data_IF_155664538444
#
_entry.id   IF_155664538444
#
_cell.length_a   1.000
_cell.length_b   1.000
_cell.length_c   1.000
_cell.angle_alpha   90.00
_cell.angle_beta   90.00
_cell.angle_gamma   90.00
#
_symmetry.space_group_name_H-M   'P 1'
#
loop_
_entity.id
_entity.type
_entity.pdbx_description
1 polymer ?
#
# COMPACT_ATOMS: atom_id res chain seq x y z
N UNK A 1 -20.48 21.27 17.45
CA UNK A 1 -19.78 21.18 16.45
C UNK A 1 -20.05 18.86 16.00
N UNK A 2 -20.02 18.87 14.76
CA UNK A 2 -20.09 17.48 14.08
C UNK A 2 -19.00 17.14 13.47
N UNK A 3 -18.42 15.64 13.94
CA UNK A 3 -17.18 15.02 13.30
C UNK A 3 -18.18 13.73 12.57
N UNK A 4 -18.30 13.72 11.14
CA UNK A 4 -18.41 12.93 10.00
C UNK A 4 -17.03 11.65 9.86
N UNK A 5 -17.59 10.82 9.87
CA UNK A 5 -16.23 9.53 9.90
C UNK A 5 -16.65 8.05 9.09
N UNK A 6 -16.16 7.77 8.40
CA UNK A 6 -16.66 5.85 7.44
C UNK A 6 -17.28 5.19 8.78
N UNK A 7 -18.51 4.39 8.35
CA UNK A 7 -18.53 3.60 9.38
C UNK A 7 -17.85 2.23 9.18
N UNK A 8 -16.94 2.28 8.82
CA UNK A 8 -15.87 0.72 8.62
C UNK A 8 -15.12 1.17 9.74
N UNK A 9 -15.18 2.20 10.67
CA UNK A 9 -14.24 2.46 11.57
C UNK A 9 -15.00 2.97 12.98
N UNK A 10 -14.65 2.59 13.79
CA UNK A 10 -15.12 3.10 14.92
C UNK A 10 -14.27 4.14 15.26
N UNK A 11 -14.36 5.09 16.24
CA UNK A 11 -14.03 6.95 16.49
C UNK A 11 -12.41 6.36 17.13
N UNK A 12 -12.19 5.50 17.44
CA UNK A 12 -10.75 5.54 17.85
C UNK A 12 -9.50 4.99 16.89
N UNK A 13 -10.51 4.33 15.91
CA UNK A 13 -9.40 3.18 14.96
C UNK A 13 -9.54 4.56 13.64
N UNK A 14 -9.79 5.78 13.78
CA UNK A 14 -9.28 6.92 12.81
C UNK A 14 -7.77 6.91 12.79
N UNK A 15 -7.65 7.18 14.39
CA UNK A 15 -5.70 7.83 14.20
C UNK A 15 -5.14 6.75 14.05
N UNK A 16 -5.45 4.69 14.73
CA UNK A 16 -4.39 3.88 14.44
C UNK A 16 -4.25 3.77 12.80
N UNK A 17 -5.27 3.80 12.13
CA UNK A 17 -5.37 3.86 10.46
C UNK A 17 -5.18 4.87 9.75
N UNK A 18 -4.92 6.05 10.34
CA UNK A 18 -5.19 7.36 9.98
C UNK A 18 -6.06 8.24 8.84
N UNK A 19 -7.26 7.55 9.46
CA UNK A 19 -8.57 7.25 8.99
C UNK A 19 -9.21 9.29 8.78
N UNK A 20 -9.42 9.73 7.29
CA UNK A 20 -9.94 10.89 7.47
C UNK A 20 -11.29 11.23 8.49
N UNK A 21 -11.68 12.59 8.75
CA UNK A 21 -13.02 12.80 9.04
C UNK A 21 -13.08 13.79 8.39
N UNK A 22 -14.10 14.62 8.48
CA UNK A 22 -14.99 15.65 7.82
C UNK A 22 -15.56 16.26 9.47
N UNK A 23 -14.94 17.84 9.47
CA UNK A 23 -15.70 18.49 10.86
C UNK A 23 -16.47 19.48 10.35
N UNK A 24 -17.36 19.25 11.20
CA UNK A 24 -18.35 20.59 10.81
C UNK A 24 -18.57 21.45 12.18
N UNK A 25 -17.91 22.91 11.65
CA UNK A 25 -17.54 23.87 12.70
C UNK A 25 -18.64 24.87 12.66
N UNK A 26 -19.55 25.45 13.43
CA UNK A 26 -20.28 26.03 13.40
C UNK A 26 -21.07 26.72 11.82
N UNK A 27 -21.06 25.26 11.38
CA UNK A 27 -21.93 25.07 9.67
C UNK A 27 -21.25 25.58 8.71
N UNK A 28 -19.72 25.32 8.56
CA UNK A 28 -19.01 24.97 8.12
C UNK A 28 -17.94 23.53 8.06
N UNK A 29 -18.13 23.12 6.59
CA UNK A 29 -17.56 22.12 6.56
C UNK A 29 -15.79 21.66 6.33
N UNK A 30 -15.02 21.42 7.06
CA UNK A 30 -13.61 20.97 6.82
C UNK A 30 -13.00 19.53 7.05
N UNK A 31 -12.59 19.30 5.94
CA UNK A 31 -11.95 17.76 5.73
C UNK A 31 -10.64 17.56 6.61
N UNK A 32 -10.25 16.84 7.15
CA UNK A 32 -8.90 16.19 8.55
C UNK A 32 -8.58 15.28 7.96
N UNK A 33 -7.19 15.64 7.04
CA UNK A 33 -6.92 13.94 6.11
C UNK A 33 -6.45 12.79 7.10
N UNK A 34 -5.59 13.46 8.26
CA UNK A 34 -5.60 12.66 9.17
C UNK A 34 -5.95 12.24 10.66
N UNK A 35 -6.99 12.64 10.72
CA UNK A 35 -7.98 12.65 11.87
C UNK A 35 -6.99 12.84 13.16
N UNK A 36 -6.19 13.84 13.18
CA UNK A 36 -5.14 13.73 14.27
C UNK A 36 -6.23 15.38 14.94
N UNK A 37 -6.61 15.92 14.68
CA UNK A 37 -7.51 16.72 15.40
C UNK A 37 -8.66 15.80 16.50
N UNK A 38 -9.29 14.74 15.90
CA UNK A 38 -10.00 13.74 16.71
C UNK A 38 -9.43 13.58 18.24
N UNK A 39 -8.15 13.47 18.64
CA UNK A 39 -7.98 13.67 19.75
C UNK A 39 -8.20 14.33 20.75
N UNK A 40 -8.46 15.38 20.38
CA UNK A 40 -9.28 17.06 21.04
C UNK A 40 -10.73 16.81 21.96
N UNK A 41 -11.16 15.13 21.03
CA UNK A 41 -12.45 14.82 21.33
C UNK A 41 -12.59 13.28 21.55
N UNK A 42 -11.46 12.71 22.11
CA UNK A 42 -11.60 11.69 22.55
C UNK A 42 -11.93 11.36 23.79
N UNK A 43 -11.45 12.54 24.56
CA UNK A 43 -12.27 12.67 26.24
C UNK A 43 -13.74 13.68 26.28
N UNK A 44 -14.69 14.02 25.39
CA UNK A 44 -15.81 14.16 25.60
C UNK A 44 -16.98 13.10 25.18
N UNK A 45 -17.59 13.10 25.82
CA UNK A 45 -19.02 12.56 25.47
C UNK A 45 -19.99 13.41 24.32
N UNK A 46 -20.15 12.58 23.07
CA UNK A 46 -21.18 13.71 22.05
C UNK A 46 -22.74 13.05 22.88
N UNK A 47 -23.04 14.54 22.54
CA UNK A 47 -24.55 14.90 22.94
C UNK A 47 -25.45 13.59 22.11
N UNK A 48 -24.75 13.12 20.61
CA UNK A 48 -25.77 12.57 19.96
C UNK A 48 -24.86 11.91 19.06
N UNK A 49 -25.20 10.58 18.88
CA UNK A 49 -24.56 9.83 17.74
C UNK A 49 -26.02 9.39 16.68
N UNK A 50 -25.42 9.36 15.78
CA UNK A 50 -26.33 9.14 14.31
C UNK A 50 -25.56 9.12 13.48
N UNK A 51 -26.32 8.43 12.09
CA UNK A 51 -26.45 8.26 10.59
C UNK A 51 -26.70 9.40 9.33
N UNK A 52 -26.02 9.91 8.69
CA UNK A 52 -26.03 11.08 7.81
C UNK A 52 -25.24 10.56 6.24
N UNK A 53 -26.09 11.35 5.23
CA UNK A 53 -25.47 11.37 3.82
C UNK A 53 -24.66 12.21 3.86
N UNK A 54 -23.70 12.60 2.52
CA UNK A 54 -23.03 13.57 2.59
C UNK A 54 -22.47 13.11 1.01
N UNK A 55 -23.25 14.05 -0.28
CA UNK A 55 -22.21 13.68 -1.31
C UNK A 55 -22.76 12.25 -1.75
N UNK A 56 -24.05 11.56 -1.67
CA UNK A 56 -23.82 10.09 -2.00
C UNK A 56 -23.10 9.25 -0.83
N UNK A 57 -22.15 10.11 0.36
CA UNK A 57 -21.94 8.89 0.90
C UNK A 57 -22.42 8.57 2.91
N UNK A 58 -22.13 8.12 3.19
CA UNK A 58 -22.75 7.26 4.71
C UNK A 58 -21.87 7.09 5.58
N UNK A 59 -21.91 8.47 6.34
CA UNK A 59 -20.78 8.35 7.39
C UNK A 59 -21.72 8.31 9.51
N UNK A 60 -21.01 7.71 9.90
CA UNK A 60 -21.48 7.91 11.17
C UNK A 60 -21.42 9.37 11.74
N UNK A 61 -21.78 10.24 12.70
CA UNK A 61 -22.15 11.45 12.85
C UNK A 61 -21.81 11.30 14.17
N UNK A 62 -20.12 12.16 14.94
CA UNK A 62 -20.50 12.18 16.50
C UNK A 62 -20.98 13.92 16.69
N UNK A 63 -22.01 14.17 17.38
CA UNK A 63 -22.22 15.50 17.70
C UNK A 63 -21.48 16.26 19.47
N UNK A 64 -21.01 16.88 18.89
CA UNK A 64 -20.80 17.60 20.47
C UNK A 64 -21.11 19.30 20.65
N UNK A 65 -21.19 18.96 22.36
CA UNK A 65 -21.41 20.51 22.67
C UNK A 65 -20.16 21.47 22.45
N UNK A 66 -19.94 22.15 22.23
CA UNK A 66 -18.61 22.87 22.73
C UNK A 66 -18.61 24.58 22.45
N UNK A 67 -18.36 24.73 23.70
CA UNK A 67 -18.79 26.39 24.48
C UNK A 67 -16.73 26.86 24.18
N UNK A 68 -15.71 25.82 23.98
CA UNK A 68 -14.66 26.31 23.88
C UNK A 68 -13.98 26.27 22.36
N UNK A 69 -12.81 26.93 22.17
CA UNK A 69 -12.48 27.04 20.86
C UNK A 69 -11.17 26.18 21.31
N UNK A 70 -11.33 24.94 20.37
CA UNK A 70 -10.72 23.93 19.99
C UNK A 70 -9.16 23.99 18.81
N UNK A 71 -7.94 24.09 19.71
CA UNK A 71 -6.87 24.04 18.62
C UNK A 71 -6.98 23.30 17.47
N UNK A 72 -7.95 23.59 16.59
CA UNK A 72 -8.02 22.59 15.41
C UNK A 72 -6.53 23.07 14.15
N UNK A 73 -6.00 22.36 13.50
CA UNK A 73 -4.97 22.28 12.60
C UNK A 73 -5.35 21.44 11.34
N UNK A 74 -4.53 21.89 10.16
CA UNK A 74 -4.31 21.06 9.24
C UNK A 74 -5.19 20.59 8.31
N UNK A 75 -6.60 21.31 8.28
CA UNK A 75 -7.79 21.33 7.83
C UNK A 75 -8.11 21.95 6.87
N UNK A 76 -8.32 21.32 5.77
CA UNK A 76 -8.90 21.33 4.62
C UNK A 76 -10.55 21.81 3.95
N UNK A 77 -10.54 23.02 3.13
CA UNK A 77 -12.08 23.67 3.21
C UNK A 77 -12.58 22.41 2.38
N UNK A 78 -14.16 22.13 2.41
CA UNK A 78 -14.84 21.04 2.08
C UNK A 78 -15.17 21.69 0.77
N UNK A 79 -14.62 21.35 -0.07
CA UNK A 79 -15.04 21.34 -1.69
C UNK A 79 -14.90 19.60 -2.67
N UNK A 80 -14.95 19.94 -3.67
CA UNK A 80 -15.07 18.75 -4.75
C UNK A 80 -13.51 18.24 -4.41
N UNK A 81 -12.44 19.23 -4.63
CA UNK A 81 -11.03 18.49 -5.06
C UNK A 81 -10.86 18.23 -3.64
N UNK A 82 -11.01 18.44 -2.45
CA UNK A 82 -10.40 17.92 -1.36
C UNK A 82 -11.79 16.35 -0.93
N UNK A 83 -12.67 16.60 -1.58
CA UNK A 83 -13.60 15.41 -0.92
C UNK A 83 -13.19 14.26 -1.98
N UNK A 84 -12.33 14.77 -3.02
CA UNK A 84 -11.40 13.00 -3.69
C UNK A 84 -10.77 12.90 -2.94
N UNK A 85 -9.81 14.01 -2.65
CA UNK A 85 -8.51 13.43 -1.42
C UNK A 85 -9.12 12.81 -0.44
N UNK A 86 -10.23 13.12 0.26
CA UNK A 86 -10.59 12.51 1.70
C UNK A 86 -11.50 10.69 1.06
N UNK A 87 -12.01 10.63 -0.35
CA UNK A 87 -12.45 9.45 -0.57
C UNK A 87 -10.92 8.33 -1.00
N UNK A 88 -9.71 9.16 -1.42
CA UNK A 88 -8.54 8.34 -1.60
C UNK A 88 -8.01 8.02 -0.23
N UNK A 89 -7.51 9.07 0.28
CA UNK A 89 -7.41 8.65 2.40
C UNK A 89 -8.25 7.44 2.97
N UNK A 90 -9.56 7.70 3.04
CA UNK A 90 -10.52 6.61 3.23
C UNK A 90 -10.67 5.12 2.72
N UNK A 91 -10.06 5.29 1.48
CA UNK A 91 -10.20 3.58 1.28
C UNK A 91 -8.90 3.27 1.41
N UNK A 92 -7.56 4.25 1.42
CA UNK A 92 -6.38 3.52 1.74
C UNK A 92 -6.60 2.97 3.35
N UNK A 93 -6.98 3.81 3.88
CA UNK A 93 -7.51 3.63 5.31
C UNK A 93 -7.56 2.25 5.96
N UNK A 94 -8.60 2.30 5.15
CA UNK A 94 -10.09 0.65 4.59
C UNK A 94 -9.00 -0.65 4.49
N UNK A 95 -8.06 -0.33 3.48
CA UNK A 95 -7.26 -1.00 2.89
C UNK A 95 -6.15 -1.41 3.99
N UNK A 96 -6.13 -0.71 4.77
CA UNK A 96 -4.73 -1.11 5.78
C UNK A 96 -5.30 -1.76 6.89
N UNK A 97 -6.53 -1.10 7.22
CA UNK A 97 -7.58 -2.17 8.16
C UNK A 97 -7.42 -3.59 8.05
N UNK A 98 -8.14 -3.64 6.22
CA UNK A 98 -8.23 -4.69 5.87
C UNK A 98 -7.13 -5.65 5.62
N UNK A 99 -6.03 -5.61 5.60
CA UNK A 99 -4.79 -5.85 5.57
C UNK A 99 -3.96 -6.38 7.23
N UNK A 100 -4.90 -5.73 8.15
CA UNK A 100 -4.24 -6.02 9.84
C UNK A 100 -5.61 -7.02 10.26
N UNK A 101 -6.41 -7.04 9.32
CA UNK A 101 -7.62 -7.59 10.42
C UNK A 101 -7.93 -9.23 9.47
N UNK A 102 -8.20 -8.73 8.45
CA UNK A 102 -8.56 -10.08 7.90
C UNK A 102 -7.70 -10.52 6.11
N UNK A 103 -6.85 -9.96 5.85
CA UNK A 103 -6.04 -10.34 5.08
C UNK A 103 -4.51 -10.18 5.62
N UNK A 104 -4.48 -10.42 6.94
CA UNK A 104 -3.30 -10.72 7.49
C UNK A 104 -2.19 -11.52 7.31
N UNK A 105 -2.76 -12.80 6.50
CA UNK A 105 -1.74 -13.81 6.17
C UNK A 105 -1.32 -13.21 4.37
N UNK A 106 -2.06 -12.77 4.21
CA UNK A 106 -1.14 -12.09 2.45
C UNK A 106 0.24 -11.32 2.48
N UNK A 107 0.93 -12.32 1.10
CA UNK A 107 2.36 -12.09 1.03
C UNK A 107 2.99 -10.40 1.37
N UNK A 108 1.77 -9.60 0.75
CA UNK A 108 2.14 -8.18 0.96
C UNK A 108 0.85 -7.44 1.46
N UNK A 109 1.42 -6.48 2.24
CA UNK A 109 -0.14 -5.36 2.58
C UNK A 109 0.19 -4.31 1.80
N UNK A 110 -1.12 -3.78 2.20
CA UNK A 110 -0.97 -2.01 1.66
C UNK A 110 -0.97 -1.47 3.63
N UNK A 111 -0.03 -0.37 3.24
CA UNK A 111 0.06 0.47 4.39
C UNK A 111 -0.82 1.96 4.07
N UNK A 112 -0.93 2.58 5.41
CA UNK A 112 -1.26 4.14 4.87
C UNK A 112 -0.02 4.64 6.03
N UNK A 113 0.00 5.62 5.18
CA UNK A 113 1.68 6.34 5.37
C UNK A 113 0.97 8.11 6.24
N UNK A 114 1.77 8.60 7.20
CA UNK A 114 1.11 10.32 6.84
C UNK A 114 1.29 11.09 5.94
N UNK A 115 1.49 10.38 4.57
CA UNK A 115 1.43 11.06 3.70
C UNK A 115 -0.20 10.43 3.08
N UNK A 116 -1.62 10.92 3.47
CA UNK A 116 -2.93 10.42 3.33
C UNK A 116 -3.03 10.58 1.93
N UNK A 117 -2.16 10.81 0.93
CA UNK A 117 -2.22 10.59 -0.49
C UNK A 117 -1.38 9.20 -1.35
N UNK A 118 -0.70 8.68 -0.34
CA UNK A 118 0.63 8.09 -1.40
C UNK A 118 0.26 6.28 -0.41
N UNK A 119 0.13 5.46 -1.03
CA UNK A 119 -0.05 4.05 -0.47
C UNK A 119 1.25 3.35 -0.80
N UNK A 120 1.60 2.87 0.33
CA UNK A 120 2.96 1.47 0.53
C UNK A 120 2.57 0.36 0.50
N UNK A 121 2.83 -0.23 -0.42
CA UNK A 121 2.91 -1.90 0.17
C UNK A 121 4.04 -2.72 0.19
N UNK A 122 4.40 -3.23 1.29
CA UNK A 122 5.28 -3.73 1.91
C UNK A 122 5.12 -5.43 2.08
N UNK A 123 6.43 -6.05 2.45
CA UNK A 123 6.26 -7.99 2.76
C UNK A 123 4.84 -7.76 4.25
N UNK A 124 4.44 -8.52 4.12
CA UNK A 124 3.39 -8.85 5.90
C UNK A 124 4.51 -10.24 6.38
N UNK A 125 4.50 -9.18 7.58
CA UNK A 125 5.45 -10.02 8.60
C UNK A 125 4.50 -11.32 9.64
N UNK A 126 3.47 -11.71 8.80
CA UNK A 126 2.69 -12.98 9.32
C UNK A 126 3.23 -13.83 7.92
N UNK A 127 3.06 -13.66 7.11
CA UNK A 127 3.37 -14.60 5.97
C UNK A 127 5.10 -14.48 6.01
N UNK A 128 5.72 -13.88 6.40
CA UNK A 128 7.44 -13.77 6.63
C UNK A 128 7.45 -15.12 7.41
N UNK A 129 7.28 -14.83 8.55
CA UNK A 129 7.21 -15.23 9.84
C UNK A 129 6.50 -16.96 9.19
N UNK A 130 5.63 -17.48 8.90
CA UNK A 130 5.15 -18.88 7.83
C UNK A 130 6.16 -19.04 7.14
N UNK A 131 6.97 -18.41 6.44
CA UNK A 131 7.54 -18.92 5.07
C UNK A 131 8.90 -18.67 5.48
N UNK A 132 9.81 -18.65 6.36
CA UNK A 132 10.63 -18.39 6.58
C UNK A 132 11.89 -18.75 5.55
N UNK A 133 12.13 -20.44 5.32
CA UNK A 133 12.39 -20.99 4.16
C UNK A 133 12.56 -20.54 3.03
N UNK A 134 11.54 -19.84 2.34
CA UNK A 134 11.56 -19.08 1.29
C UNK A 134 12.45 -17.97 0.89
N UNK A 135 12.29 -17.10 2.26
CA UNK A 135 12.69 -15.92 2.08
C UNK A 135 14.38 -15.98 2.42
N UNK A 136 14.66 -17.09 2.82
CA UNK A 136 15.87 -17.60 3.48
C UNK A 136 16.92 -18.32 2.06
N UNK A 137 15.94 -18.54 1.28
CA UNK A 137 16.99 -18.53 0.15
C UNK A 137 17.28 -17.30 -1.11
N UNK A 138 18.33 -16.70 -0.71
CA UNK A 138 18.62 -15.16 -1.76
C UNK A 138 18.45 -15.63 -3.10
N UNK A 139 18.14 -16.53 -4.11
CA UNK A 139 18.29 -16.79 -5.27
C UNK A 139 16.51 -16.89 -5.13
N UNK A 140 15.66 -17.24 -5.07
CA UNK A 140 14.29 -17.38 -4.81
C UNK A 140 13.48 -16.16 -4.34
N UNK A 141 14.32 -15.77 -3.44
CA UNK A 141 13.78 -14.01 -3.01
C UNK A 141 13.80 -13.55 -3.92
N UNK A 142 15.05 -13.25 -4.79
CA UNK A 142 15.46 -11.87 -5.43
C UNK A 142 14.43 -12.60 -6.98
N UNK A 143 14.22 -13.50 -7.07
CA UNK A 143 13.66 -13.75 -8.44
C UNK A 143 11.90 -13.61 -7.80
N UNK A 144 11.58 -13.38 -7.00
CA UNK A 144 9.99 -13.14 -6.25
C UNK A 144 9.96 -11.88 -6.09
N UNK A 145 10.82 -11.15 -5.90
CA UNK A 145 10.97 -9.88 -5.87
C UNK A 145 10.98 -9.14 -7.43
N UNK A 146 12.04 -9.09 -8.16
CA UNK A 146 11.61 -8.82 -9.37
C UNK A 146 10.33 -9.34 -10.10
N UNK A 147 9.75 -10.50 -10.09
CA UNK A 147 8.34 -10.81 -10.20
C UNK A 147 7.15 -9.56 -9.99
N UNK A 148 7.47 -9.69 -8.45
CA UNK A 148 6.49 -8.54 -8.06
C UNK A 148 6.66 -7.07 -8.49
N UNK A 149 7.83 -6.55 -8.52
CA UNK A 149 8.42 -5.15 -8.42
C UNK A 149 7.53 -5.49 -9.93
N UNK A 150 8.29 -5.67 -10.99
CA UNK A 150 6.97 -5.78 -12.47
C UNK A 150 5.65 -5.78 -12.52
N UNK A 151 5.19 -6.91 -12.04
CA UNK A 151 3.84 -6.67 -11.58
C UNK A 151 3.30 -5.27 -11.06
N UNK A 152 3.72 -5.11 -10.11
CA UNK A 152 3.20 -3.54 -9.34
C UNK A 152 3.65 -2.23 -10.33
N UNK A 153 4.90 -2.16 -10.92
CA UNK A 153 5.25 -1.19 -11.73
C UNK A 153 4.31 -1.35 -13.04
N UNK A 154 3.54 -2.39 -13.81
CA UNK A 154 2.93 -2.83 -14.76
C UNK A 154 1.36 -2.00 -14.43
N UNK A 155 0.76 -2.93 -13.02
CA UNK A 155 -0.72 -1.91 -12.55
C UNK A 155 -0.29 -0.40 -12.19
N UNK A 156 0.58 -0.04 -11.77
CA UNK A 156 0.64 1.55 -11.35
C UNK A 156 0.64 1.90 -12.61
N UNK A 157 1.57 1.81 -13.60
CA UNK A 157 1.56 2.05 -14.90
C UNK A 157 -0.18 2.51 -16.13
N UNK A 158 -0.62 1.17 -15.49
CA UNK A 158 -1.90 1.09 -16.15
C UNK A 158 -2.61 2.41 -15.88
N UNK A 159 -2.53 2.66 -14.66
CA UNK A 159 -3.07 3.85 -13.92
C UNK A 159 -2.67 5.11 -13.77
N UNK A 160 -1.71 5.46 -14.67
CA UNK A 160 -0.61 6.46 -14.71
C UNK A 160 0.20 7.15 -13.55
N UNK A 161 0.11 6.13 -12.22
CA UNK A 161 0.30 6.35 -10.88
C UNK A 161 1.75 6.46 -11.16
N UNK A 162 2.60 7.23 -10.44
CA UNK A 162 4.38 7.83 -10.02
C UNK A 162 3.97 6.60 -9.14
N UNK A 163 5.71 5.91 -8.95
CA UNK A 163 5.48 4.62 -8.43
C UNK A 163 7.44 5.13 -8.37
N UNK A 164 7.73 4.75 -6.51
CA UNK A 164 9.14 4.64 -6.76
C UNK A 164 9.67 3.57 -5.69
N UNK A 165 10.96 2.67 -5.93
CA UNK A 165 11.09 1.36 -5.51
C UNK A 165 12.25 0.93 -5.53
N UNK A 166 12.63 1.71 -4.25
CA UNK A 166 14.22 1.99 -3.58
C UNK A 166 14.68 1.06 -3.14
N UNK A 167 14.12 0.35 -2.47
CA UNK A 167 14.01 -0.36 -1.63
C UNK A 167 13.51 -2.19 -0.67
N UNK A 168 13.96 -3.37 -1.40
CA UNK A 168 13.60 -4.92 -1.50
C UNK A 168 11.75 -4.87 -0.97
N UNK A 169 10.88 -5.14 -1.67
CA UNK A 169 9.59 -5.23 -1.47
C UNK A 169 8.73 -4.22 -0.75
N UNK A 170 9.48 -3.02 -0.70
CA UNK A 170 9.17 -1.71 -0.59
C UNK A 170 8.17 -0.95 -1.72
N UNK A 171 7.08 -0.74 -1.52
CA UNK A 171 6.58 0.30 -3.19
C UNK A 171 5.77 0.97 -2.89
N UNK A 172 6.42 2.52 -3.55
CA UNK A 172 5.68 3.72 -2.68
C UNK A 172 4.83 4.26 -4.00
N UNK A 173 3.44 4.31 -3.96
CA UNK A 173 2.75 4.92 -5.25
C UNK A 173 2.39 6.15 -4.62
N UNK A 174 2.33 7.17 -5.28
CA UNK A 174 2.10 8.54 -5.60
C UNK A 174 0.54 8.93 -6.35
N UNK A 175 -0.60 9.33 -5.17
CA UNK A 175 -2.32 9.37 -5.19
C UNK A 175 -2.21 10.89 -5.17
N UNK A 176 -1.52 11.87 -4.93
CA UNK A 176 -1.64 12.96 -5.12
C UNK A 176 -3.03 13.47 -5.96
N UNK A 177 -2.81 13.19 -7.18
CA UNK A 177 -2.87 13.83 -8.55
C UNK A 177 -4.15 12.67 -9.41
N UNK A 178 -4.49 12.29 -8.45
CA UNK A 178 -5.85 11.15 -8.98
C UNK A 178 -7.10 11.02 -9.00
N UNK A 179 -8.07 10.25 -9.29
CA UNK A 179 -9.58 10.15 -8.68
C UNK A 179 -9.67 8.93 -8.19
N UNK A 180 -10.81 8.59 -7.10
CA UNK A 180 -10.95 8.00 -6.17
C UNK A 180 -11.26 6.76 -6.95
N UNK A 181 -11.81 6.70 -7.98
CA UNK A 181 -12.18 5.40 -8.80
C UNK A 181 -11.51 4.68 -9.14
N UNK A 182 -10.55 5.21 -9.76
CA UNK A 182 -8.60 4.60 -10.30
C UNK A 182 -7.98 4.16 -8.97
N UNK A 183 -8.14 5.00 -7.74
CA UNK A 183 -7.20 4.02 -6.80
C UNK A 183 -8.20 2.91 -6.19
N UNK A 184 -9.46 3.43 -6.40
CA UNK A 184 -10.22 1.65 -5.56
C UNK A 184 -10.00 0.37 -6.70
N UNK A 185 -10.50 0.64 -8.00
CA UNK A 185 -9.48 -0.18 -8.98
C UNK A 185 -8.06 -0.76 -9.22
N UNK A 186 -7.18 -0.18 -8.93
CA UNK A 186 -5.81 -0.28 -8.56
C UNK A 186 -5.82 -1.27 -7.34
N UNK A 187 -6.72 -0.89 -6.28
CA UNK A 187 -6.49 -1.66 -5.25
C UNK A 187 -7.22 -2.87 -5.22
N UNK A 188 -8.13 -3.13 -5.77
CA UNK A 188 -9.15 -4.13 -5.87
C UNK A 188 -7.86 -5.19 -6.75
N UNK A 189 -7.23 -4.47 -7.66
CA UNK A 189 -6.23 -5.49 -8.72
C UNK A 189 -5.50 -6.10 -8.14
N UNK A 190 -4.89 -5.08 -7.00
CA UNK A 190 -3.67 -5.50 -6.14
C UNK A 190 -4.01 -6.63 -5.22
N UNK A 191 -5.23 -6.48 -4.68
CA UNK A 191 -5.54 -7.08 -3.54
C UNK A 191 -5.74 -8.50 -4.24
N UNK A 192 -6.03 -8.96 -5.74
CA UNK A 192 -6.24 -9.86 -6.64
C UNK A 192 -5.43 -10.60 -6.96
N UNK A 193 -4.50 -9.83 -7.11
CA UNK A 193 -3.16 -10.47 -7.49
C UNK A 193 -2.50 -10.74 -6.27
N UNK A 194 -2.10 -9.94 -5.05
CA UNK A 194 -1.76 -10.35 -3.77
C UNK A 194 -2.10 -11.50 -2.97
N UNK A 195 -3.40 -12.04 -3.53
CA UNK A 195 -4.52 -13.47 -3.03
C UNK A 195 -3.63 -14.28 -3.78
N UNK A 196 -3.75 -14.40 -5.03
CA UNK A 196 -3.41 -15.03 -6.05
C UNK A 196 -1.43 -15.83 -6.03
N UNK A 197 -0.74 -14.47 -5.52
CA UNK A 197 0.65 -14.91 -5.47
C UNK A 197 0.95 -15.42 -4.04
N UNK A 198 0.30 -15.17 -3.23
CA UNK A 198 0.34 -15.30 -1.72
C UNK A 198 0.66 -17.20 -1.97
N UNK A 199 -1.05 -17.65 -2.22
CA UNK A 199 -1.09 -18.97 -2.18
C UNK A 199 -0.11 -19.63 -3.51
N UNK A 200 0.22 -19.38 -4.40
CA UNK A 200 0.77 -19.87 -5.24
C UNK A 200 2.91 -19.93 -4.45
N UNK A 201 3.46 -18.76 -3.92
CA UNK A 201 4.63 -19.14 -3.28
C UNK A 201 5.38 -19.80 -2.68
N UNK A 202 4.48 -20.86 -1.70
CA UNK A 202 5.18 -22.12 -1.59
C UNK A 202 5.18 -23.18 -2.48
N UNK A 203 4.07 -23.45 -3.72
CA UNK A 203 4.85 -24.33 -5.09
C UNK A 203 5.43 -24.00 -5.77
N UNK A 204 5.81 -21.99 -6.14
CA UNK A 204 6.80 -21.84 -6.21
C UNK A 204 8.21 -22.30 -6.19
N UNK A 205 8.05 -22.19 -4.82
CA UNK A 205 9.49 -22.10 -3.89
C UNK A 205 10.22 -23.61 -4.29
N UNK A 206 8.84 -24.75 -4.11
CA UNK A 206 9.29 -25.80 -3.93
C UNK A 206 9.92 -26.40 -5.23
N UNK A 207 9.14 -25.77 -6.58
CA UNK A 207 9.67 -26.11 -7.93
C UNK A 207 11.03 -25.57 -8.20
N UNK A 208 11.44 -24.42 -7.50
CA UNK A 208 12.73 -23.33 -7.51
C UNK A 208 13.86 -24.52 -7.28
N UNK A 209 13.60 -24.93 -6.16
CA UNK A 209 13.88 -26.37 -4.86
C UNK A 209 14.25 -26.94 -6.26
N UNK A 210 13.66 -27.54 -7.27
CA UNK A 210 14.04 -28.95 -8.17
C UNK A 210 14.85 -28.31 -9.04
N UNK A 211 15.27 -27.11 -9.28
CA UNK A 211 15.72 -27.04 -10.21
C UNK A 211 17.53 -27.23 -10.27
N UNK A 212 18.36 -27.21 -11.30
CA UNK A 212 19.28 -27.44 -11.44
C UNK A 212 20.20 -25.88 -10.54
N UNK A 213 20.90 -25.66 -9.90
CA UNK A 213 21.73 -24.33 -9.18
C UNK A 213 22.16 -23.66 -10.35
N UNK A 214 21.85 -22.51 -10.87
CA UNK A 214 22.44 -21.75 -11.66
C UNK A 214 23.19 -20.60 -11.17
N UNK A 215 24.58 -20.72 -12.19
CA UNK A 215 25.41 -20.03 -12.29
C UNK A 215 25.47 -18.36 -12.30
N UNK A 216 24.52 -18.56 -13.29
CA UNK A 216 24.20 -17.03 -13.88
C UNK A 216 23.47 -16.27 -12.92
N UNK A 217 22.60 -17.02 -12.42
CA UNK A 217 22.01 -16.70 -11.02
C UNK A 217 22.89 -15.86 -9.74
N UNK A 218 23.88 -16.57 -10.10
CA UNK A 218 25.20 -16.16 -8.21
C UNK A 218 25.48 -15.23 -8.81
N UNK A 219 26.01 -15.45 -10.08
CA UNK A 219 26.46 -14.29 -10.62
C UNK A 219 25.87 -13.10 -10.78
N UNK A 220 24.40 -13.06 -10.91
CA UNK A 220 23.47 -11.51 -10.92
C UNK A 220 23.60 -11.14 -9.86
N UNK A 221 23.76 -11.99 -9.03
CA UNK A 221 23.18 -11.44 -7.31
C UNK A 221 24.83 -10.87 -7.17
N UNK A 222 25.71 -11.51 -7.11
CA UNK A 222 27.25 -10.73 -7.20
C UNK A 222 27.60 -9.38 -7.26
N UNK A 223 26.89 -9.12 -9.13
CA UNK A 223 27.55 -8.07 -9.59
C UNK A 223 26.89 -7.25 -9.31
N UNK A 224 25.26 -7.03 -9.19
CA UNK A 224 23.95 -6.36 -9.40
C UNK A 224 24.33 -5.25 -8.71
N UNK A 225 24.15 -3.97 -8.67
CA UNK A 225 23.97 -2.41 -7.64
C UNK A 225 22.71 -1.73 -8.36
N UNK A 226 21.86 -2.37 -7.22
CA UNK A 226 20.46 -1.27 -7.75
C UNK A 226 20.23 0.13 -7.78
N UNK A 227 21.44 0.61 -7.00
CA UNK A 227 21.52 2.31 -7.52
C UNK A 227 22.30 2.61 -8.83
N UNK A 228 22.96 1.72 -9.80
CA UNK A 228 23.63 2.19 -10.45
C UNK A 228 24.14 0.97 -11.34
N UNK A 229 23.59 1.34 -12.94
CA UNK A 229 23.28 0.75 -14.05
C UNK A 229 25.37 0.61 -14.02
N UNK A 230 25.90 1.63 -14.66
CA UNK A 230 27.28 1.82 -14.75
C UNK A 230 28.14 0.49 -13.84
N UNK A 231 27.75 0.68 -12.69
CA UNK A 231 28.87 -0.37 -11.50
C UNK A 231 28.53 -1.35 -11.65
N UNK A 232 26.65 -1.75 -12.12
CA UNK A 232 26.95 -3.26 -12.25
C UNK A 232 27.69 -3.55 -14.00
N UNK A 233 27.48 -2.96 -14.94
CA UNK A 233 28.31 -3.19 -16.02
C UNK A 233 30.20 -3.92 -15.73
N UNK A 234 30.00 -2.53 -14.93
CA UNK A 234 31.46 -2.50 -14.75
C UNK A 234 32.16 -4.19 -13.64
N UNK A 235 31.46 -4.55 -12.56
CA UNK A 235 31.22 -5.40 -11.85
C UNK A 235 31.26 -6.95 -12.55
N UNK A 236 30.59 -6.70 -13.75
CA UNK A 236 30.45 -7.87 -14.44
C UNK A 236 31.67 -8.35 -15.81
N UNK A 237 32.50 -6.97 -16.23
CA UNK A 237 33.39 -7.14 -16.72
C UNK A 237 33.57 -7.53 -18.16
N UNK A 238 32.06 -8.03 -18.81
CA UNK A 238 31.93 -8.35 -19.63
C UNK A 238 30.32 -8.18 -20.22
N UNK A 239 29.90 -7.34 -21.35
CA UNK A 239 28.41 -6.67 -21.63
C UNK A 239 27.96 -8.40 -21.89
N UNK A 240 28.36 -9.33 -23.02
CA UNK A 240 27.69 -10.47 -23.18
C UNK A 240 27.46 -11.48 -22.41
N UNK A 241 28.14 -11.80 -21.13
CA UNK A 241 27.93 -12.22 -20.37
C UNK A 241 27.01 -11.72 -19.33
N UNK A 242 26.76 -10.41 -19.17
CA UNK A 242 25.82 -10.14 -18.79
C UNK A 242 24.55 -9.89 -19.26
N UNK A 243 24.21 -10.07 -20.74
CA UNK A 243 23.02 -10.45 -21.38
C UNK A 243 22.73 -11.65 -21.26
N UNK A 244 23.67 -12.52 -21.58
CA UNK A 244 23.16 -14.23 -21.26
C UNK A 244 23.00 -14.55 -20.12
N UNK A 245 23.50 -13.88 -18.93
CA UNK A 245 22.89 -14.20 -17.49
C UNK A 245 21.39 -13.44 -17.51
N UNK A 246 21.08 -12.57 -17.99
CA UNK A 246 19.61 -11.77 -18.04
C UNK A 246 18.76 -12.61 -18.69
N UNK A 247 19.00 -13.22 -19.79
CA UNK A 247 18.45 -14.21 -20.36
C UNK A 247 17.97 -15.35 -19.74
N UNK A 248 18.89 -16.08 -19.13
CA UNK A 248 18.66 -16.71 -18.20
C UNK A 248 17.67 -16.60 -16.78
N UNK A 249 17.98 -15.17 -16.24
CA UNK A 249 16.94 -15.02 -15.68
C UNK A 249 15.52 -14.09 -15.63
N UNK A 250 15.42 -14.13 -16.95
CA UNK A 250 14.04 -13.98 -17.82
C UNK A 250 13.19 -15.65 -17.86
N UNK A 251 13.85 -17.09 -18.19
CA UNK A 251 14.13 -18.38 -18.04
C UNK A 251 13.47 -18.88 -17.07
N UNK A 252 14.03 -18.16 -15.80
CA UNK A 252 13.60 -18.62 -14.38
C UNK A 252 12.71 -17.57 -14.22
N UNK A 253 12.43 -16.29 -14.82
CA UNK A 253 11.24 -15.45 -14.24
C UNK A 253 9.86 -16.47 -14.88
N UNK A 254 10.36 -17.13 -16.02
CA UNK A 254 8.40 -17.72 -16.26
C UNK A 254 7.80 -18.55 -15.41
N UNK A 255 8.65 -19.27 -14.40
CA UNK A 255 7.98 -19.97 -13.80
C UNK A 255 6.42 -19.25 -13.11
N UNK A 256 6.89 -17.77 -12.83
CA UNK A 256 5.67 -17.06 -11.92
C UNK A 256 4.70 -16.61 -13.04
N UNK A 257 5.15 -16.94 -14.45
CA UNK A 257 4.14 -16.73 -15.54
C UNK A 257 3.07 -17.59 -16.03
N UNK A 258 3.55 -19.23 -15.61
CA UNK A 258 2.46 -20.56 -15.84
C UNK A 258 1.05 -20.11 -14.87
N UNK A 259 -0.02 -19.82 -15.47
CA UNK A 259 -0.91 -19.89 -14.77
C UNK A 259 -1.72 -19.50 -13.91
#
# INVERSE_FOLDING_TARGET
MKIYYDPNFTFQELLDYYAPSILDINGEKFIDLHSLNIVNFLGLQPIKRYNEEINGWFFNVSEYETNEILPLENLLPFNNENFEKFKISNTLSFEYLRYNEVYNNLFLKVENTLNNLECVISLNNNFLTQHLEVFADVGFEFLLEINVVLTIKNLANRYSFSSSFNHPFVFRIELSNTFYEQVYKFLEEFRDFNKKISERIPALYSQFRQLPKSDELARILLNSSIDSFAKTIYSYGSIELFIDDLRKLAELLSLFSEN
#
